data_IF_571806146431
#
_entry.id   IF_571806146431
#
_cell.length_a   1.000
_cell.length_b   1.000
_cell.length_c   1.000
_cell.angle_alpha   90.00
_cell.angle_beta   90.00
_cell.angle_gamma   90.00
#
_symmetry.space_group_name_H-M   'P 1'
#
loop_
_entity.id
_entity.type
_entity.pdbx_description
1 polymer ?
#
# COMPACT_ATOMS: atom_id res chain seq x y z
N UNK A 1 -8.16 13.43 -19.07
CA UNK A 1 -7.31 12.51 -19.00
C UNK A 1 -7.07 12.03 -17.86
N UNK A 2 -7.02 10.84 -17.68
CA UNK A 2 -6.95 10.00 -16.31
C UNK A 2 -6.21 9.17 -16.13
N UNK A 3 -4.94 8.57 -15.09
CA UNK A 3 -4.27 8.67 -14.57
C UNK A 3 -4.48 7.33 -13.40
N UNK A 4 -4.02 6.09 -13.46
CA UNK A 4 -4.51 5.10 -12.71
C UNK A 4 -3.86 4.02 -11.70
N UNK A 5 -4.20 4.39 -10.43
CA UNK A 5 -3.01 3.69 -9.65
C UNK A 5 -3.97 2.69 -8.78
N UNK A 6 -3.79 1.31 -8.71
CA UNK A 6 -4.42 0.24 -7.57
C UNK A 6 -3.63 -0.62 -7.33
N UNK A 7 -3.91 -0.73 -5.96
CA UNK A 7 -3.18 -1.85 -5.14
C UNK A 7 -4.16 -2.01 -3.56
N UNK A 8 -3.48 -3.10 -3.00
CA UNK A 8 -3.67 -3.39 -1.54
C UNK A 8 -3.46 -2.92 -0.40
N UNK A 9 -4.04 -2.99 0.68
CA UNK A 9 -4.16 -2.15 1.51
C UNK A 9 -2.74 -2.96 2.40
N UNK A 10 -2.38 -3.99 2.35
CA UNK A 10 -1.28 -5.13 2.80
C UNK A 10 -0.03 -4.91 2.19
N UNK A 11 0.05 -4.29 0.54
CA UNK A 11 0.91 -4.02 -0.37
C UNK A 11 2.26 -3.67 0.22
N UNK A 12 3.28 -3.96 0.16
CA UNK A 12 4.56 -3.22 0.21
C UNK A 12 4.73 -1.97 -0.97
N UNK A 13 4.39 -0.51 -1.11
CA UNK A 13 4.11 0.34 -1.95
C UNK A 13 5.31 1.12 -1.99
N UNK A 14 6.05 1.59 -2.91
CA UNK A 14 6.64 2.83 -2.71
C UNK A 14 5.85 4.52 -3.54
N UNK A 15 6.58 5.31 -3.38
CA UNK A 15 5.90 7.15 -3.69
C UNK A 15 5.72 6.72 -5.31
N UNK A 16 4.29 7.51 -5.47
CA UNK A 16 3.91 7.36 -6.64
C UNK A 16 4.46 8.53 -7.47
N UNK A 17 5.05 8.86 -8.72
CA UNK A 17 5.98 9.98 -8.74
C UNK A 17 4.95 10.22 -10.30
N UNK A 18 4.67 11.59 -10.70
CA UNK A 18 4.33 11.47 -11.72
C UNK A 18 4.66 13.55 -12.39
N UNK A 19 5.52 13.39 -13.66
CA UNK A 19 6.22 14.47 -14.10
C UNK A 19 4.85 15.30 -14.93
N UNK A 20 4.58 16.24 -14.21
CA UNK A 20 3.10 17.34 -15.31
C UNK A 20 4.05 18.40 -16.19
N UNK A 21 3.66 18.41 -17.26
CA UNK A 21 3.87 19.38 -18.23
C UNK A 21 2.84 19.67 -19.17
N UNK A 22 2.54 20.94 -19.78
CA UNK A 22 2.03 21.04 -20.44
C UNK A 22 2.37 21.36 -22.23
N UNK A 23 1.85 20.94 -23.28
CA UNK A 23 1.72 21.25 -24.17
C UNK A 23 0.58 22.49 -24.92
N UNK A 24 1.19 22.88 -25.89
CA UNK A 24 0.45 23.94 -27.22
C UNK A 24 -0.41 22.47 -27.61
N UNK A 25 -1.82 22.72 -28.21
CA UNK A 25 -2.56 21.97 -29.31
C UNK A 25 -1.53 21.74 -30.35
N UNK A 26 -1.33 20.43 -30.89
CA UNK A 26 -0.84 20.04 -31.91
C UNK A 26 0.89 20.17 -31.16
N UNK A 27 1.26 19.84 -30.11
CA UNK A 27 2.73 20.65 -30.11
C UNK A 27 3.23 21.76 -30.72
N UNK A 28 2.34 22.36 -30.97
CA UNK A 28 3.14 24.38 -31.73
C UNK A 28 4.14 24.76 -30.80
N UNK A 29 5.43 25.74 -31.02
CA UNK A 29 6.15 26.13 -30.24
C UNK A 29 5.21 27.31 -29.56
N UNK A 30 5.78 27.75 -28.32
CA UNK A 30 5.34 29.01 -27.97
C UNK A 30 5.78 30.08 -28.62
N UNK A 31 4.86 31.20 -29.08
CA UNK A 31 5.16 31.80 -30.01
C UNK A 31 5.72 33.08 -28.70
N UNK A 32 5.35 33.13 -27.49
CA UNK A 32 5.32 34.24 -26.34
C UNK A 32 5.32 32.82 -24.97
N UNK A 33 6.07 33.67 -24.18
CA UNK A 33 6.11 33.26 -22.66
C UNK A 33 4.81 33.54 -21.90
N UNK A 34 4.59 31.83 -21.37
CA UNK A 34 3.38 32.24 -20.49
C UNK A 34 3.33 31.12 -19.25
N UNK A 35 2.87 31.56 -18.31
CA UNK A 35 2.63 31.14 -16.94
C UNK A 35 1.32 30.77 -16.33
N UNK A 36 0.93 29.38 -16.52
CA UNK A 36 0.07 28.56 -16.25
C UNK A 36 -0.07 28.52 -14.98
N UNK A 37 -0.96 28.44 -13.92
CA UNK A 37 -1.74 28.40 -12.81
C UNK A 37 -2.11 27.04 -12.31
N UNK A 38 -1.88 26.33 -11.77
CA UNK A 38 -2.58 24.48 -11.21
C UNK A 38 -3.28 24.96 -10.36
N UNK A 39 -4.76 24.18 -9.84
CA UNK A 39 -5.41 23.75 -8.89
C UNK A 39 -5.86 22.88 -8.42
N UNK A 40 -6.60 22.36 -7.69
CA UNK A 40 -7.21 21.46 -7.55
C UNK A 40 -8.61 21.54 -7.48
N UNK A 41 -9.57 20.54 -8.06
CA UNK A 41 -10.88 21.29 -9.07
C UNK A 41 -11.78 20.21 -8.14
N UNK A 42 -12.30 20.60 -6.74
CA UNK A 42 -12.81 19.61 -6.27
C UNK A 42 -14.52 20.25 -6.74
N UNK A 43 -14.89 20.74 -7.60
CA UNK A 43 -16.20 21.33 -8.44
C UNK A 43 -16.14 20.34 -8.98
N UNK A 44 -15.18 20.06 -10.17
CA UNK A 44 -15.19 18.82 -10.92
C UNK A 44 -15.96 17.55 -10.58
N UNK A 45 -14.82 17.52 -9.39
CA UNK A 45 -15.18 15.90 -8.95
C UNK A 45 -16.06 15.73 -8.34
N UNK A 46 -16.84 16.78 -7.52
CA UNK A 46 -17.96 16.85 -6.76
C UNK A 46 -18.77 16.70 -7.80
N UNK A 47 -19.37 16.97 -9.01
CA UNK A 47 -20.22 16.86 -9.85
C UNK A 47 -19.60 15.19 -10.77
N UNK A 48 -18.88 14.64 -11.11
CA UNK A 48 -18.56 14.22 -11.35
C UNK A 48 -19.24 13.00 -10.64
N UNK A 49 -19.01 12.79 -9.08
CA UNK A 49 -19.51 11.87 -8.06
C UNK A 49 -21.02 11.45 -8.66
N UNK A 50 -21.38 13.23 -8.87
CA UNK A 50 -23.00 12.88 -8.70
C UNK A 50 -23.90 12.15 -9.70
N UNK A 51 -22.87 12.43 -10.83
CA UNK A 51 -23.45 11.26 -11.55
C UNK A 51 -23.27 10.34 -11.90
N UNK A 52 -22.82 9.26 -10.56
CA UNK A 52 -22.26 7.48 -10.84
C UNK A 52 -23.35 6.81 -11.19
N UNK A 53 -24.47 7.50 -11.10
CA UNK A 53 -25.17 6.40 -11.05
C UNK A 53 -26.21 6.56 -12.64
N UNK A 54 -25.65 7.89 -13.33
CA UNK A 54 -25.71 7.57 -15.12
C UNK A 54 -24.99 6.49 -15.69
N UNK A 55 -24.01 5.97 -14.75
CA UNK A 55 -23.40 4.76 -15.69
C UNK A 55 -21.91 5.05 -16.62
N UNK A 56 -21.47 4.20 -17.08
CA UNK A 56 -20.52 4.79 -18.62
C UNK A 56 -19.37 5.27 -17.88
N UNK A 57 -19.06 6.81 -18.10
CA UNK A 57 -18.02 6.97 -17.39
C UNK A 57 -17.60 7.38 -16.11
N UNK A 58 -18.80 7.95 -15.43
CA UNK A 58 -19.08 8.07 -14.22
C UNK A 58 -18.78 7.09 -13.24
N UNK A 59 -18.51 5.68 -13.64
CA UNK A 59 -18.64 4.66 -12.59
C UNK A 59 -17.17 4.59 -11.89
N UNK A 60 -16.55 5.04 -12.62
CA UNK A 60 -15.21 5.13 -12.01
C UNK A 60 -14.76 6.05 -10.56
N UNK A 61 -15.84 7.05 -10.29
CA UNK A 61 -16.26 7.99 -9.22
C UNK A 61 -16.77 7.00 -8.02
N UNK A 62 -17.36 6.12 -8.15
CA UNK A 62 -18.08 5.11 -7.23
C UNK A 62 -17.51 5.40 -6.18
N UNK A 63 -17.91 5.79 -4.79
CA UNK A 63 -17.42 5.83 -3.58
C UNK A 63 -15.86 7.00 -3.46
N UNK A 64 -15.65 7.63 -4.53
CA UNK A 64 -14.44 8.51 -4.78
C UNK A 64 -14.74 9.60 -3.53
N UNK A 65 -13.11 9.61 -3.35
CA UNK A 65 -13.07 10.85 -2.31
C UNK A 65 -12.20 11.52 -2.87
N UNK A 66 -12.18 13.03 -1.99
CA UNK A 66 -10.75 13.89 -2.56
C UNK A 66 -9.25 13.23 -1.63
N UNK A 67 -8.47 13.01 -2.41
CA UNK A 67 -6.54 13.31 -2.25
C UNK A 67 -6.94 13.95 -1.12
N UNK A 68 -6.60 13.78 0.27
CA UNK A 68 -6.74 15.06 1.40
C UNK A 68 -4.86 15.53 0.95
N UNK A 69 -4.52 16.73 1.34
CA UNK A 69 -3.34 17.71 0.91
C UNK A 69 -2.32 17.09 1.51
N UNK A 70 -2.44 16.72 2.94
CA UNK A 70 -1.66 15.74 3.65
C UNK A 70 -0.60 14.63 3.58
N UNK A 71 -1.47 14.31 1.90
CA UNK A 71 -0.64 12.74 1.15
C UNK A 71 -0.16 12.92 -0.13
N UNK A 72 0.08 14.52 -0.75
CA UNK A 72 0.32 14.22 -1.74
C UNK A 72 1.84 15.65 -1.63
N UNK A 73 2.66 15.57 -2.32
CA UNK A 73 3.09 17.42 -2.34
C UNK A 73 3.51 17.47 -3.76
N UNK A 74 2.86 18.55 -4.36
CA UNK A 74 3.37 19.49 -5.74
C UNK A 74 4.38 20.47 -5.94
N UNK A 75 5.52 20.04 -6.31
CA UNK A 75 6.63 21.27 -6.29
C UNK A 75 6.12 22.52 -6.60
N UNK A 76 5.21 22.77 -7.32
CA UNK A 76 4.89 24.10 -7.76
C UNK A 76 3.16 24.16 -8.58
N UNK A 77 2.73 25.31 -7.97
CA UNK A 77 0.93 25.30 -8.33
C UNK A 77 1.24 26.14 -9.80
N UNK A 78 2.50 26.41 -10.28
CA UNK A 78 2.85 27.09 -11.69
C UNK A 78 3.53 26.53 -12.56
N UNK A 79 3.35 26.74 -13.82
CA UNK A 79 4.62 26.21 -14.77
C UNK A 79 4.51 27.52 -15.66
N UNK A 80 5.66 27.36 -16.61
CA UNK A 80 6.21 28.14 -17.03
C UNK A 80 6.68 28.00 -18.69
N UNK A 81 5.70 27.91 -19.76
CA UNK A 81 6.04 27.88 -20.95
C UNK A 81 6.99 28.79 -21.99
N UNK A 82 7.70 28.80 -22.18
CA UNK A 82 8.75 29.58 -22.74
C UNK A 82 9.24 30.08 -24.27
N UNK A 83 8.97 30.74 -24.27
CA UNK A 83 8.79 31.21 -26.14
C UNK A 83 9.85 30.44 -26.64
N UNK A 84 9.27 29.23 -28.12
CA UNK A 84 9.86 28.73 -28.88
C UNK A 84 9.98 27.35 -28.35
N UNK A 85 9.41 26.84 -27.33
CA UNK A 85 9.51 25.67 -26.61
C UNK A 85 7.94 25.17 -27.14
N UNK A 86 8.23 23.97 -27.01
CA UNK A 86 6.75 23.00 -27.36
C UNK A 86 6.24 22.96 -26.19
N UNK A 87 7.30 22.67 -24.76
CA UNK A 87 6.80 21.93 -23.95
C UNK A 87 6.59 22.90 -22.93
N UNK A 88 5.98 22.75 -21.53
CA UNK A 88 6.35 24.14 -19.76
C UNK A 88 7.91 23.46 -19.70
N UNK A 89 8.15 23.73 -18.42
CA UNK A 89 8.76 23.26 -17.01
C UNK A 89 8.00 21.57 -16.78
N UNK A 90 8.61 21.54 -15.89
CA UNK A 90 7.69 20.14 -15.14
C UNK A 90 7.86 20.59 -14.09
N UNK A 91 6.56 20.18 -13.25
CA UNK A 91 6.14 20.06 -12.02
C UNK A 91 5.72 18.52 -11.47
N UNK A 92 6.47 18.36 -10.54
CA UNK A 92 6.51 17.02 -9.94
C UNK A 92 5.41 16.64 -8.88
N UNK A 93 4.32 16.01 -9.07
CA UNK A 93 3.28 15.44 -8.06
C UNK A 93 4.26 14.37 -7.80
N UNK A 94 4.14 13.99 -6.57
CA UNK A 94 4.15 12.90 -5.44
C UNK A 94 3.18 12.47 -4.53
N UNK A 95 2.94 11.61 -4.33
CA UNK A 95 1.81 10.55 -3.59
C UNK A 95 2.52 9.39 -2.71
N UNK A 96 2.49 9.93 -1.34
CA UNK A 96 2.41 8.98 -0.31
C UNK A 96 1.94 7.59 0.02
N UNK A 97 1.92 6.50 -0.67
CA UNK A 97 1.03 5.62 -1.48
C UNK A 97 1.16 4.96 0.24
N UNK A 98 2.33 4.85 0.97
CA UNK A 98 2.13 3.65 1.98
C UNK A 98 1.38 4.70 3.31
N UNK A 99 0.89 5.83 3.39
CA UNK A 99 0.54 6.79 3.71
C UNK A 99 -1.06 6.36 4.06
N UNK A 100 -1.29 6.31 2.56
CA UNK A 100 -3.09 5.94 1.81
C UNK A 100 -2.92 4.37 2.57
N UNK A 101 -2.03 3.59 2.79
CA UNK A 101 -2.54 2.33 2.85
C UNK A 101 -2.57 2.52 4.77
N UNK A 102 -2.23 2.81 5.58
CA UNK A 102 -1.94 3.45 6.54
C UNK A 102 -3.65 3.62 7.22
N UNK A 103 -4.01 4.73 6.22
CA UNK A 103 -5.47 5.20 6.45
C UNK A 103 -6.32 4.60 6.11
N UNK A 104 -6.36 3.35 4.94
CA UNK A 104 -7.67 2.18 4.78
C UNK A 104 -7.51 1.36 5.48
N UNK A 105 -6.34 0.70 5.89
CA UNK A 105 -6.59 -0.19 7.22
C UNK A 105 -6.99 0.25 8.58
N UNK A 106 -6.42 1.85 8.98
CA UNK A 106 -6.99 2.35 10.34
C UNK A 106 -8.61 2.56 9.50
N UNK A 107 -9.06 2.97 8.62
CA UNK A 107 -10.70 2.89 8.81
C UNK A 107 -11.22 1.71 8.24
N UNK A 108 -10.12 0.16 8.34
CA UNK A 108 -10.80 -1.34 7.81
C UNK A 108 -12.25 -0.56 6.73
N UNK A 109 -11.61 -0.14 5.75
CA UNK A 109 -12.43 -0.15 4.13
C UNK A 109 -11.87 0.54 3.46
N UNK A 110 -12.24 -0.11 2.44
CA UNK A 110 -11.38 0.37 1.06
C UNK A 110 -11.76 1.59 0.46
N UNK A 111 -10.78 2.01 -0.07
CA UNK A 111 -11.03 3.61 -0.63
C UNK A 111 -10.62 4.27 -2.00
N UNK A 112 -11.21 4.89 -3.04
CA UNK A 112 -10.83 5.23 -4.15
C UNK A 112 -10.50 7.11 -4.05
N UNK A 113 -9.38 7.68 -3.66
CA UNK A 113 -9.02 8.48 -3.69
C UNK A 113 -8.60 8.98 -4.99
N UNK A 114 -9.10 10.26 -5.29
CA UNK A 114 -8.83 11.40 -6.61
C UNK A 114 -8.09 12.56 -6.26
N UNK A 115 -7.82 13.01 -6.93
CA UNK A 115 -6.73 14.20 -7.20
C UNK A 115 -7.57 14.98 -8.84
N UNK A 116 -8.19 15.77 -9.06
CA UNK A 116 -8.15 16.27 -9.70
C UNK A 116 -7.26 17.77 -10.00
N UNK A 117 -6.67 17.59 -10.59
CA UNK A 117 -5.43 18.91 -11.20
C UNK A 117 -6.38 19.60 -12.50
N UNK A 118 -6.19 21.14 -12.24
CA UNK A 118 -7.25 21.64 -13.50
C UNK A 118 -6.05 22.71 -13.61
N UNK A 119 -5.99 23.22 -15.09
CA UNK A 119 -5.49 24.49 -15.81
C UNK A 119 -6.40 25.47 -15.15
N UNK A 120 -6.12 26.21 -14.25
CA UNK A 120 -6.71 27.70 -13.69
C UNK A 120 -6.93 28.43 -14.19
N UNK A 121 -5.71 29.45 -14.25
CA UNK A 121 -5.16 30.40 -15.52
C UNK A 121 -4.48 30.04 -16.61
N UNK A 122 -3.90 31.22 -17.77
CA UNK A 122 -3.49 31.23 -18.23
C UNK A 122 -2.61 33.00 -18.44
N UNK A 123 -1.69 33.33 -18.05
CA UNK A 123 -1.20 34.58 -18.61
C UNK A 123 -0.97 34.89 -20.37
N UNK A 124 -1.39 34.23 -21.26
CA UNK A 124 -0.99 34.10 -22.33
C UNK A 124 -1.45 33.40 -23.44
N UNK A 125 -2.15 32.32 -23.31
CA UNK A 125 -3.00 31.83 -23.87
C UNK A 125 -4.33 31.25 -23.28
N UNK A 126 -5.15 31.13 -24.67
CA UNK A 126 -6.84 30.33 -24.23
C UNK A 126 -6.37 29.19 -23.50
N UNK A 127 -7.23 28.59 -22.56
CA UNK A 127 -7.30 27.70 -22.11
C UNK A 127 -8.51 26.59 -23.19
N UNK A 128 -8.13 25.23 -22.89
CA UNK A 128 -9.48 24.35 -23.43
C UNK A 128 -9.96 23.87 -22.27
N UNK A 129 -11.35 24.46 -22.19
CA UNK A 129 -11.84 23.72 -21.12
C UNK A 129 -12.52 22.42 -21.08
N UNK A 130 -12.30 21.72 -22.25
CA UNK A 130 -12.76 20.75 -22.50
C UNK A 130 -11.55 19.47 -21.95
N UNK A 131 -9.96 19.79 -21.75
CA UNK A 131 -8.94 19.08 -21.77
C UNK A 131 -8.19 19.72 -20.70
N UNK A 132 -8.55 20.63 -19.94
CA UNK A 132 -7.92 21.42 -18.78
C UNK A 132 -8.21 20.67 -17.79
N UNK A 133 -8.58 19.40 -17.53
CA UNK A 133 -8.24 18.92 -15.59
C UNK A 133 -7.81 17.52 -16.32
N UNK A 134 -6.73 16.88 -15.80
CA UNK A 134 -6.41 15.52 -15.21
C UNK A 134 -6.57 14.82 -13.97
N UNK A 135 -7.31 14.18 -13.83
CA UNK A 135 -7.57 13.41 -12.47
C UNK A 135 -6.37 11.89 -12.41
N UNK A 136 -6.17 12.12 -11.42
CA UNK A 136 -5.34 10.75 -10.75
C UNK A 136 -6.24 10.23 -9.68
N UNK A 137 -6.26 8.74 -10.22
CA UNK A 137 -7.06 7.63 -9.30
C UNK A 137 -6.28 6.85 -8.53
N UNK A 138 -6.37 7.03 -7.22
CA UNK A 138 -5.57 6.07 -5.93
C UNK A 138 -6.50 5.08 -5.74
N UNK A 139 -7.00 3.92 -5.86
CA UNK A 139 -7.76 2.97 -5.61
C UNK A 139 -7.13 1.66 -4.47
N UNK A 140 -7.49 1.85 -3.05
CA UNK A 140 -6.73 1.44 -2.02
C UNK A 140 -7.91 -0.10 -1.90
N UNK A 141 -7.60 -0.91 -2.07
CA UNK A 141 -8.35 -2.17 -1.74
C UNK A 141 -7.50 -2.30 0.23
N UNK A 142 -8.76 -2.45 1.16
CA UNK A 142 -8.55 -3.34 2.30
C UNK A 142 -8.54 -4.42 1.98
N UNK A 143 -7.63 -5.46 3.10
CA UNK A 143 -7.61 -6.57 2.87
C UNK A 143 -7.69 -7.00 4.73
N UNK A 144 -8.65 -7.39 4.77
CA UNK A 144 -8.62 -8.02 6.46
C UNK A 144 -7.42 -8.81 6.80
N UNK A 145 -6.59 -8.48 7.83
CA UNK A 145 -5.87 -9.43 8.33
C UNK A 145 -6.68 -10.28 8.67
N UNK A 146 -6.42 -11.77 7.96
CA UNK A 146 -6.83 -12.69 8.57
C UNK A 146 -5.97 -12.74 9.93
N UNK A 147 -6.58 -12.87 11.17
CA UNK A 147 -6.01 -13.14 12.48
C UNK A 147 -5.64 -14.68 12.49
N UNK A 148 -4.16 -14.88 12.35
CA UNK A 148 -4.14 -16.19 12.24
C UNK A 148 -4.78 -17.05 13.18
N UNK A 149 -5.34 -18.18 12.32
CA UNK A 149 -5.94 -19.08 13.26
C UNK A 149 -5.66 -19.25 14.50
N UNK A 150 -6.17 -19.19 15.38
CA UNK A 150 -6.29 -19.22 16.86
C UNK A 150 -6.25 -20.65 17.06
N UNK A 151 -5.20 -21.52 17.17
CA UNK A 151 -5.20 -23.13 17.06
C UNK A 151 -5.82 -23.30 17.93
N UNK A 152 -6.39 -24.58 17.60
CA UNK A 152 -7.18 -25.32 18.58
C UNK A 152 -7.11 -24.38 19.82
N UNK A 153 -8.29 -24.42 20.91
CA UNK A 153 -7.91 -24.13 22.34
C UNK A 153 -7.08 -24.77 22.66
N UNK A 154 -5.59 -25.35 23.08
CA UNK A 154 -4.94 -25.91 23.62
C UNK A 154 -4.51 -26.12 25.53
N UNK A 155 -5.98 -26.57 26.01
CA UNK A 155 -5.54 -26.97 27.24
C UNK A 155 -3.91 -27.75 27.58
N UNK A 156 -2.96 -26.90 28.53
CA UNK A 156 -1.83 -27.45 28.53
C UNK A 156 -2.03 -28.62 29.55
N UNK A 157 -1.54 -29.86 28.71
CA UNK A 157 -1.19 -30.74 29.81
C UNK A 157 -0.74 -30.81 30.87
N UNK A 158 -1.04 -29.85 31.78
CA UNK A 158 0.07 -30.12 33.11
C UNK A 158 0.33 -30.78 33.70
N UNK A 159 0.15 -32.09 33.93
CA UNK A 159 1.06 -32.99 34.02
C UNK A 159 2.04 -33.62 33.64
N UNK A 160 2.13 -33.17 32.42
CA UNK A 160 3.70 -34.00 31.16
C UNK A 160 3.97 -34.96 31.25
N UNK A 161 4.68 -35.60 30.26
CA UNK A 161 5.52 -37.19 30.75
C UNK A 161 6.76 -36.68 31.77
N UNK A 162 6.44 -37.78 32.75
CA UNK A 162 8.03 -37.67 33.20
C UNK A 162 8.64 -38.72 33.20
N UNK A 163 10.09 -37.80 33.30
CA UNK A 163 11.24 -38.32 33.12
C UNK A 163 11.76 -39.81 33.08
N UNK A 164 10.58 -40.65 33.67
CA UNK A 164 10.92 -42.11 34.04
C UNK A 164 9.74 -42.76 33.14
N UNK A 165 9.20 -41.89 31.69
CA UNK A 165 7.79 -42.43 31.18
C UNK A 165 8.91 -44.08 30.19
N UNK A 166 8.06 -44.48 30.65
CA UNK A 166 8.60 -46.43 30.17
C UNK A 166 7.62 -46.50 28.49
N UNK A 167 7.81 -46.65 27.33
CA UNK A 167 6.96 -46.57 26.21
C UNK A 167 7.03 -48.07 26.30
N UNK A 168 5.94 -48.97 25.59
CA UNK A 168 5.62 -50.05 25.09
C UNK A 168 6.77 -50.33 24.23
N UNK A 169 7.00 -51.72 24.39
CA UNK A 169 8.52 -52.06 23.90
C UNK A 169 9.36 -52.05 24.44
N UNK A 170 9.57 -50.99 25.82
CA UNK A 170 10.69 -51.27 26.69
C UNK A 170 11.62 -50.30 25.85
N UNK A 171 11.31 -48.79 25.65
CA UNK A 171 12.02 -47.45 25.08
C UNK A 171 11.67 -46.57 25.99
N UNK A 172 12.83 -46.39 26.73
CA UNK A 172 12.95 -44.67 27.50
C UNK A 172 12.94 -43.81 26.78
N UNK A 173 11.74 -42.92 27.39
CA UNK A 173 12.05 -41.28 27.15
C UNK A 173 13.43 -40.93 27.31
N UNK A 174 13.70 -40.19 26.13
CA UNK A 174 15.25 -40.05 26.27
C UNK A 174 15.44 -38.24 26.96
N UNK A 175 14.07 -37.24 25.97
CA UNK A 175 13.92 -36.42 26.03
C UNK A 175 12.99 -35.98 25.76
N UNK A 176 12.30 -34.56 26.35
CA UNK A 176 10.73 -34.04 26.35
C UNK A 176 10.65 -32.78 26.09
N UNK A 177 9.92 -31.46 25.28
CA UNK A 177 9.80 -30.44 26.08
C UNK A 177 8.31 -30.35 25.41
N UNK A 178 7.82 -29.45 26.88
CA UNK A 178 6.12 -29.37 26.87
C UNK A 178 5.32 -28.36 26.23
N UNK A 179 6.72 -27.27 26.02
CA UNK A 179 6.22 -25.74 25.63
C UNK A 179 5.62 -25.05 26.62
N UNK A 180 6.10 -25.43 27.90
CA UNK A 180 4.93 -24.95 29.29
C UNK A 180 5.26 -23.06 29.28
N UNK A 181 6.41 -23.04 28.62
CA UNK A 181 6.52 -21.72 28.76
C UNK A 181 5.95 -20.54 27.99
N UNK A 182 6.42 -19.16 27.88
CA UNK A 182 5.59 -18.16 26.70
C UNK A 182 6.87 -17.33 26.54
N UNK A 183 6.64 -17.10 25.24
CA UNK A 183 7.41 -16.39 24.31
C UNK A 183 8.56 -17.20 23.40
N UNK A 184 9.69 -17.13 22.94
CA UNK A 184 10.83 -17.67 22.36
C UNK A 184 11.13 -19.04 23.27
N UNK A 185 11.21 -20.39 22.46
CA UNK A 185 11.53 -21.36 22.94
C UNK A 185 13.12 -21.54 23.44
N UNK A 186 13.51 -22.49 24.10
CA UNK A 186 14.67 -22.10 25.02
C UNK A 186 15.86 -23.00 24.13
N UNK A 187 16.84 -21.82 23.65
CA UNK A 187 17.61 -21.52 22.33
C UNK A 187 18.86 -22.31 22.92
N UNK A 188 19.12 -23.46 24.03
CA UNK A 188 19.64 -24.14 24.43
C UNK A 188 19.30 -25.52 23.58
N UNK A 189 18.17 -25.20 23.98
CA UNK A 189 17.64 -27.00 23.28
C UNK A 189 16.73 -26.70 21.34
N UNK A 190 16.53 -25.58 21.52
CA UNK A 190 16.00 -25.55 20.18
C UNK A 190 16.94 -24.53 19.61
N UNK A 191 17.05 -24.76 17.95
CA UNK A 191 17.99 -24.14 16.71
C UNK A 191 17.35 -23.02 16.39
N UNK A 192 16.66 -21.96 15.68
CA UNK A 192 16.34 -21.50 14.61
C UNK A 192 17.08 -21.28 13.46
N UNK A 193 16.12 -21.89 12.09
CA UNK A 193 16.78 -21.49 11.00
C UNK A 193 16.32 -19.56 10.47
N UNK A 194 17.38 -18.90 9.88
CA UNK A 194 17.01 -17.78 9.55
C UNK A 194 16.73 -17.85 7.89
N UNK A 195 16.32 -16.86 7.23
CA UNK A 195 16.55 -16.17 5.71
C UNK A 195 15.74 -17.91 5.19
N UNK A 196 16.71 -17.61 3.39
CA UNK A 196 16.52 -18.56 2.49
C UNK A 196 17.15 -19.71 2.92
N UNK A 197 16.80 -20.80 3.32
CA UNK A 197 17.31 -21.92 3.99
C UNK A 197 17.35 -23.08 2.65
N UNK A 198 16.36 -23.85 2.57
CA UNK A 198 16.47 -24.95 1.22
C UNK A 198 15.42 -24.76 0.27
N UNK A 199 15.67 -25.68 -0.65
CA UNK A 199 14.97 -26.10 -1.79
C UNK A 199 14.38 -25.02 -2.79
N UNK A 200 15.07 -24.35 -2.91
CA UNK A 200 14.79 -22.99 -3.54
C UNK A 200 13.51 -22.08 -3.58
N UNK A 201 12.90 -22.65 -1.96
CA UNK A 201 11.59 -21.85 -1.77
C UNK A 201 11.40 -20.33 -1.26
N UNK A 202 10.51 -19.81 -1.30
CA UNK A 202 10.51 -18.29 -1.84
C UNK A 202 10.05 -18.10 -0.15
N UNK A 203 9.93 -19.02 0.80
CA UNK A 203 9.84 -18.41 2.54
C UNK A 203 11.20 -18.33 2.77
N UNK A 204 10.90 -16.85 3.90
CA UNK A 204 11.83 -16.27 4.51
C UNK A 204 11.18 -17.34 5.94
N UNK A 205 12.52 -17.88 6.57
CA UNK A 205 12.65 -18.02 7.72
C UNK A 205 13.19 -17.40 9.16
N UNK A 206 12.26 -16.73 10.36
CA UNK A 206 12.95 -16.24 11.37
C UNK A 206 12.65 -16.40 12.30
N UNK A 207 13.16 -16.41 13.76
CA UNK A 207 13.00 -16.82 14.90
C UNK A 207 11.71 -16.08 15.24
N UNK A 208 10.95 -14.91 15.19
CA UNK A 208 10.14 -14.11 15.54
C UNK A 208 8.78 -14.94 15.50
N UNK A 209 8.59 -15.83 14.51
CA UNK A 209 7.62 -16.70 13.69
C UNK A 209 7.09 -17.95 14.62
N UNK A 210 7.98 -18.59 15.71
CA UNK A 210 7.97 -19.03 16.58
C UNK A 210 7.94 -18.72 17.92
N UNK A 211 7.18 -18.97 18.39
CA UNK A 211 6.62 -18.72 20.32
C UNK A 211 5.91 -19.86 21.03
N UNK A 212 6.31 -20.07 22.03
CA UNK A 212 5.40 -20.85 22.93
C UNK A 212 4.19 -20.20 23.58
N UNK A 213 2.95 -20.95 23.64
CA UNK A 213 1.88 -20.39 24.13
C UNK A 213 1.00 -21.58 24.26
N UNK A 214 0.41 -21.50 25.56
CA UNK A 214 -0.69 -22.90 26.17
C UNK A 214 -0.16 -24.05 26.06
N UNK A 215 1.09 -24.14 26.24
CA UNK A 215 1.62 -25.39 25.87
C UNK A 215 2.14 -26.24 24.74
N UNK A 216 1.63 -25.14 23.88
CA UNK A 216 2.58 -25.47 22.43
C UNK A 216 3.49 -24.82 21.96
N UNK A 217 4.29 -25.15 21.16
CA UNK A 217 4.49 -24.20 19.91
C UNK A 217 3.84 -24.10 18.82
N UNK A 218 4.05 -22.85 18.80
CA UNK A 218 3.33 -22.26 17.50
C UNK A 218 4.15 -21.33 16.53
N UNK A 219 4.16 -21.96 15.35
CA UNK A 219 4.83 -21.08 14.10
C UNK A 219 3.86 -20.59 13.51
N UNK A 220 4.31 -19.25 13.16
CA UNK A 220 3.16 -18.57 12.26
C UNK A 220 3.78 -18.36 11.07
N UNK A 221 3.03 -18.49 9.60
CA UNK A 221 3.32 -18.00 8.39
C UNK A 221 2.84 -16.72 7.89
N UNK A 222 3.22 -16.02 7.82
CA UNK A 222 2.91 -14.47 7.29
C UNK A 222 2.89 -13.97 6.23
N UNK A 223 2.41 -13.29 5.45
CA UNK A 223 2.46 -13.22 3.91
C UNK A 223 3.28 -11.54 4.13
N UNK A 224 4.15 -11.44 3.68
CA UNK A 224 5.29 -10.46 3.90
C UNK A 224 6.34 -10.26 2.43
N UNK A 225 7.30 -9.30 2.64
CA UNK A 225 8.26 -8.83 1.45
C UNK A 225 9.19 -8.99 2.78
N UNK A 226 10.48 -9.98 2.23
CA UNK A 226 12.01 -9.66 3.19
C UNK A 226 12.61 -8.86 2.22
N UNK A 227 13.15 -8.24 3.27
CA UNK A 227 14.78 -7.26 2.36
C UNK A 227 15.64 -8.26 2.81
N UNK A 228 16.25 -8.59 1.67
CA UNK A 228 17.99 -9.17 1.75
C UNK A 228 19.20 -7.83 3.13
N UNK A 229 19.15 -8.19 3.88
CA UNK A 229 19.93 -7.41 4.45
C UNK A 229 21.51 -7.53 4.35
#
# INVERSE_FOLDING_TARGET
CNVKTSFDSDSVVNDFSYDLSLALYQNRKAEKNAVVELTVDVDTLTKAIARVDEGGIYTVYANAELLPEDYYILSSDKMELVSGKTESDEVDLVVHLADLNTLVNERKASANFVLPLRIKNSSSYTINEKTNTLMFFFTVTYVEEEEAPTGPEYEPDTEGVSDDHELDGGYKLLWHDEFNGTGAPNTDMWRFEEGFQRNEEDQWYQSGNAEMNKGALVITAKKGTCEES
#
